data_IF_117741657712
#
_entry.id   IF_117741657712
#
_cell.length_a   1.000
_cell.length_b   1.000
_cell.length_c   1.000
_cell.angle_alpha   90.00
_cell.angle_beta   90.00
_cell.angle_gamma   90.00
#
_symmetry.space_group_name_H-M   'P 1'
#
loop_
_entity.id
_entity.type
_entity.pdbx_description
1 polymer ?
#
# COMPACT_ATOMS: atom_id res chain seq x y z
N UNK A 1 13.56 -14.45 21.15
CA UNK A 1 14.50 -14.91 20.36
C UNK A 1 13.65 -15.34 18.78
N UNK A 2 13.22 -14.26 17.97
CA UNK A 2 12.98 -14.41 16.90
C UNK A 2 13.77 -14.23 15.42
N UNK A 3 15.09 -15.05 15.68
CA UNK A 3 16.32 -14.68 14.82
C UNK A 3 16.12 -15.07 13.12
N UNK A 4 15.45 -15.13 12.82
CA UNK A 4 14.88 -15.83 11.24
C UNK A 4 13.31 -15.34 10.66
N UNK A 5 12.10 -14.89 11.52
CA UNK A 5 10.86 -15.07 10.82
C UNK A 5 11.28 -13.60 9.89
N UNK A 6 11.79 -12.68 9.71
CA UNK A 6 12.08 -11.69 8.82
C UNK A 6 12.71 -12.56 6.95
N UNK A 7 14.25 -13.25 7.35
CA UNK A 7 14.26 -14.13 6.65
C UNK A 7 13.64 -15.21 5.66
N UNK A 8 12.76 -15.75 6.91
CA UNK A 8 11.61 -16.85 6.81
C UNK A 8 10.64 -16.19 5.38
N UNK A 9 10.22 -14.79 6.04
CA UNK A 9 8.76 -14.18 5.14
C UNK A 9 9.66 -13.44 3.88
N UNK A 10 11.05 -13.33 3.67
CA UNK A 10 10.97 -12.52 2.57
C UNK A 10 11.49 -13.93 1.29
N UNK A 11 12.10 -14.99 1.67
CA UNK A 11 12.22 -16.22 1.43
C UNK A 11 11.05 -16.54 0.76
N UNK A 12 10.01 -16.65 1.57
CA UNK A 12 8.64 -16.60 1.24
C UNK A 12 7.69 -16.21 0.14
N UNK A 13 8.49 -15.16 0.19
CA UNK A 13 7.76 -13.52 -0.60
C UNK A 13 8.08 -13.98 -2.23
N UNK A 14 9.43 -14.46 -1.69
CA UNK A 14 10.40 -14.44 -3.50
C UNK A 14 9.74 -15.82 -4.10
N UNK A 15 9.20 -16.86 -3.22
CA UNK A 15 8.82 -17.92 -3.75
C UNK A 15 7.98 -18.21 -4.15
N UNK A 16 6.90 -17.13 -3.37
CA UNK A 16 5.26 -16.53 -4.52
C UNK A 16 5.83 -16.20 -5.66
N UNK A 17 6.82 -15.56 -6.24
CA UNK A 17 6.86 -14.64 -7.00
C UNK A 17 6.59 -12.77 -6.60
N UNK A 18 6.41 -13.07 -5.44
CA UNK A 18 6.04 -11.48 -5.30
C UNK A 18 7.54 -10.43 -5.08
N UNK A 19 8.74 -10.92 -4.64
CA UNK A 19 10.01 -10.22 -4.89
C UNK A 19 10.57 -10.89 -5.30
N UNK A 20 11.45 -10.29 -6.19
CA UNK A 20 12.87 -10.88 -7.18
C UNK A 20 13.64 -10.50 -6.21
N UNK A 21 14.74 -11.18 -6.03
CA UNK A 21 15.99 -10.89 -5.18
C UNK A 21 17.09 -10.41 -6.64
N UNK A 22 17.85 -9.33 -5.93
CA UNK A 22 19.22 -9.02 -7.06
C UNK A 22 20.82 -8.82 -6.08
N UNK A 23 21.70 -9.29 -6.49
CA UNK A 23 22.65 -9.38 -5.79
C UNK A 23 23.13 -8.15 -5.92
N UNK A 24 23.55 -7.06 -4.58
CA UNK A 24 24.07 -6.11 -4.84
C UNK A 24 25.84 -6.22 -5.32
N UNK A 25 26.33 -5.79 -5.84
CA UNK A 25 27.80 -6.06 -6.29
C UNK A 25 28.71 -5.02 -4.98
N UNK A 26 29.63 -5.79 -4.32
CA UNK A 26 30.43 -5.42 -3.18
C UNK A 26 29.97 -5.60 -1.72
N UNK A 27 28.67 -6.41 -1.51
CA UNK A 27 27.92 -6.67 -0.34
C UNK A 27 27.62 -7.83 -0.23
N UNK A 28 27.73 -8.26 1.15
CA UNK A 28 27.13 -9.44 1.18
C UNK A 28 25.14 -9.49 1.26
N UNK A 29 24.52 -8.20 1.51
CA UNK A 29 23.53 -7.99 1.38
C UNK A 29 22.85 -8.38 0.05
N UNK A 30 21.57 -8.68 0.43
CA UNK A 30 20.70 -9.17 -1.15
C UNK A 30 19.75 -7.76 -0.82
N UNK A 31 19.39 -6.99 -2.16
CA UNK A 31 18.22 -6.51 -2.68
C UNK A 31 17.45 -7.30 -2.73
N UNK A 32 16.13 -6.61 -2.57
CA UNK A 32 14.54 -6.95 -3.14
C UNK A 32 13.57 -5.88 -3.66
N UNK A 33 13.56 -6.26 -5.10
CA UNK A 33 12.74 -5.20 -6.01
C UNK A 33 10.96 -6.41 -5.66
N UNK A 34 9.71 -5.22 -5.81
CA UNK A 34 8.72 -6.15 -6.23
C UNK A 34 8.59 -6.52 -7.47
N UNK A 35 8.08 -7.77 -7.77
CA UNK A 35 7.59 -8.22 -8.89
C UNK A 35 6.23 -7.17 -9.72
N UNK A 36 5.78 -7.55 -11.01
CA UNK A 36 4.82 -7.10 -11.56
C UNK A 36 3.80 -7.96 -10.49
N UNK A 37 3.44 -8.90 -10.42
CA UNK A 37 2.59 -10.01 -9.16
C UNK A 37 2.20 -8.93 -7.78
N UNK A 38 4.16 -8.78 -7.53
CA UNK A 38 4.30 -8.34 -6.38
C UNK A 38 3.41 -6.75 -6.27
N UNK A 39 3.65 -5.76 -7.16
CA UNK A 39 3.34 -4.59 -7.56
C UNK A 39 1.25 -4.63 -7.32
N UNK A 40 0.61 -5.81 -7.67
CA UNK A 40 -0.50 -6.38 -7.74
C UNK A 40 -1.33 -6.14 -6.31
N UNK A 41 -0.43 -6.58 -5.37
CA UNK A 41 -0.98 -6.28 -4.21
C UNK A 41 -0.45 -5.29 -3.18
N UNK A 42 -0.96 -4.15 -4.27
CA UNK A 42 -0.61 -2.58 -3.57
C UNK A 42 -1.65 -2.42 -2.92
N UNK A 43 -2.93 -2.69 -3.67
CA UNK A 43 -4.33 -2.26 -3.35
C UNK A 43 -4.53 -3.24 -2.33
N UNK A 44 -4.20 -4.05 -1.84
CA UNK A 44 -4.87 -5.04 -0.64
C UNK A 44 -4.13 -4.75 0.50
N UNK A 45 -2.35 -4.04 0.51
CA UNK A 45 -2.10 -3.76 1.48
C UNK A 45 -2.40 -2.13 1.59
N UNK A 46 -2.70 -1.45 0.41
CA UNK A 46 -3.46 -0.23 1.08
C UNK A 46 -5.08 -0.34 1.71
N UNK A 47 -5.68 -1.26 1.69
CA UNK A 47 -7.17 -1.76 2.25
C UNK A 47 -6.92 -2.14 3.64
N UNK A 48 -6.12 -2.55 3.96
CA UNK A 48 -5.48 -2.96 5.29
C UNK A 48 -4.91 -1.53 5.96
N UNK A 49 -4.03 -1.48 5.41
CA UNK A 49 -3.43 0.20 6.03
C UNK A 49 -4.89 1.29 6.24
N UNK A 50 -5.50 1.55 5.28
CA UNK A 50 -6.94 2.44 5.42
C UNK A 50 -7.86 1.52 6.44
N UNK A 51 -8.15 0.61 6.24
CA UNK A 51 -8.91 -0.12 7.60
C UNK A 51 -8.38 0.41 8.78
N UNK A 52 -6.83 -0.14 9.43
CA UNK A 52 -6.44 -0.15 10.36
C UNK A 52 -6.78 1.21 10.82
N UNK A 53 -6.87 2.59 10.12
CA UNK A 53 -6.39 3.04 10.54
C UNK A 53 -7.93 4.08 10.54
N UNK A 54 -8.79 3.59 10.27
CA UNK A 54 -10.35 3.49 10.63
C UNK A 54 -10.91 2.97 12.36
N UNK A 55 -10.06 1.76 12.67
CA UNK A 55 -10.24 1.39 13.58
C UNK A 55 -9.69 1.77 14.92
N UNK A 56 -9.23 3.23 15.28
CA UNK A 56 -8.75 3.74 15.83
C UNK A 56 -7.37 3.38 16.28
N UNK A 57 -6.92 2.99 16.01
CA UNK A 57 -5.54 3.15 16.13
C UNK A 57 -4.92 4.46 15.96
N UNK A 58 -3.94 4.58 16.88
CA UNK A 58 -2.93 5.76 17.38
C UNK A 58 -2.13 5.53 16.12
N UNK A 59 -2.15 6.21 14.70
CA UNK A 59 -1.10 5.98 13.45
C UNK A 59 -0.81 7.62 13.13
N UNK A 60 0.71 7.87 13.69
CA UNK A 60 0.72 9.29 13.65
C UNK A 60 1.09 9.27 11.94
N UNK A 61 1.03 8.40 11.57
CA UNK A 61 1.69 8.69 9.95
C UNK A 61 0.09 8.50 9.06
N UNK A 62 0.22 9.71 7.88
CA UNK A 62 -0.62 9.53 7.08
C UNK A 62 -0.29 9.26 5.78
N UNK A 63 -0.59 8.47 4.89
CA UNK A 63 -0.37 8.11 3.44
C UNK A 63 -0.74 8.64 2.87
N UNK A 64 0.56 9.30 1.63
CA UNK A 64 0.33 10.41 0.74
C UNK A 64 0.44 9.12 -0.79
N UNK A 65 -0.02 10.85 -1.85
CA UNK A 65 0.59 10.30 -3.56
C UNK A 65 2.09 10.96 -3.33
N UNK A 66 2.82 9.99 -3.73
CA UNK A 66 4.34 10.50 -4.32
C UNK A 66 4.08 11.56 -4.98
N UNK A 67 3.18 11.87 -5.74
CA UNK A 67 3.20 13.02 -6.92
C UNK A 67 3.33 14.10 -6.56
N UNK A 68 1.93 14.43 -5.75
CA UNK A 68 1.48 15.32 -5.53
C UNK A 68 1.51 15.96 -3.69
N UNK A 69 2.01 14.90 -2.87
CA UNK A 69 2.28 15.23 -1.24
C UNK A 69 0.56 15.06 -1.00
N UNK A 70 -0.60 14.48 -1.61
CA UNK A 70 -1.82 14.80 -0.65
C UNK A 70 -2.28 13.52 -0.06
N UNK A 71 -3.17 13.39 0.89
CA UNK A 71 -3.37 12.14 1.60
C UNK A 71 -4.41 11.52 0.27
N UNK A 72 -3.87 9.79 0.44
CA UNK A 72 -4.21 9.26 -0.28
C UNK A 72 -5.87 9.19 -0.29
N UNK A 73 -6.73 9.37 -1.21
CA UNK A 73 -8.47 9.14 -1.05
C UNK A 73 -9.16 7.52 -0.25
N UNK A 74 -9.73 7.22 0.86
CA UNK A 74 -10.01 5.91 1.14
C UNK A 74 -10.64 5.41 -0.15
N UNK A 75 -10.48 4.09 -0.23
CA UNK A 75 -10.95 3.11 -0.80
C UNK A 75 -12.61 2.90 -0.69
N UNK A 76 -13.00 3.06 -2.45
CA UNK A 76 -14.90 3.17 -2.14
C UNK A 76 -15.55 4.41 -2.16
N UNK A 77 -14.46 5.60 -1.60
CA UNK A 77 -15.33 6.75 -1.71
C UNK A 77 -15.17 7.08 -3.59
N UNK A 78 -16.31 6.77 -4.30
CA UNK A 78 -16.78 6.96 -5.69
C UNK A 78 -16.38 8.65 -5.86
N UNK A 79 -15.40 9.27 -6.61
CA UNK A 79 -14.95 10.49 -7.02
C UNK A 79 -16.29 10.93 -7.28
N UNK A 80 -16.88 11.62 -5.85
CA UNK A 80 -17.74 12.85 -5.81
C UNK A 80 -17.76 13.33 -7.35
N UNK A 81 -18.45 13.43 -8.25
CA UNK A 81 -18.77 14.31 -9.48
C UNK A 81 -19.13 15.44 -8.50
N UNK A 82 -18.04 16.75 -8.41
CA UNK A 82 -18.55 18.04 -8.25
C UNK A 82 -19.49 18.38 -9.41
N UNK A 83 -20.71 18.22 -9.36
CA UNK A 83 -21.76 18.17 -10.03
C UNK A 83 -22.58 19.48 -9.48
N UNK A 84 -22.40 20.63 -9.66
CA UNK A 84 -23.44 21.89 -10.16
C UNK A 84 -24.66 20.87 -10.05
N UNK A 85 -25.73 21.41 -9.44
CA UNK A 85 -27.10 20.77 -9.63
C UNK A 85 -28.27 21.16 -8.36
N UNK A 86 -27.72 22.80 -8.72
CA UNK A 86 -28.42 23.87 -8.14
C UNK A 86 -30.30 22.88 -7.41
N UNK A 87 -30.00 23.24 -6.28
CA UNK A 87 -31.81 23.17 -5.54
C UNK A 87 -32.63 24.03 -6.78
N UNK A 88 -33.30 22.93 -7.38
CA UNK A 88 -34.58 23.45 -7.65
C UNK A 88 -35.50 22.87 -7.33
N UNK A 89 -36.16 23.62 -6.02
CA UNK A 89 -37.81 22.90 -5.70
C UNK A 89 -38.20 22.08 -6.71
N UNK A 90 -39.40 20.96 -6.28
CA UNK A 90 -40.81 20.62 -7.05
C UNK A 90 -41.67 20.80 -5.77
N UNK A 91 -42.63 21.08 -5.82
CA UNK A 91 -44.02 21.90 -5.63
C UNK A 91 -44.56 20.20 -4.74
#
# INVERSE_FOLDING_TARGET
MAKNILTVRLRKLVALGILEQFPVEGSTYQDYALTEKGRGLFLVLMAIRQWGEGCGGDNPYVLVDKRDKKPVKPLGSTPTTDGNSEQTTWS
#
